data_IF_496432255941
#
_entry.id   IF_496432255941
#
_cell.length_a   1.000
_cell.length_b   1.000
_cell.length_c   1.000
_cell.angle_alpha   90.00
_cell.angle_beta   90.00
_cell.angle_gamma   90.00
#
_symmetry.space_group_name_H-M   'P 1'
#
loop_
_entity.id
_entity.type
_entity.pdbx_description
1 polymer ?
#
# COMPACT_ATOMS: atom_id res chain seq x y z
N UNK A 1 15.23 -37.54 -4.30
CA UNK A 1 15.80 -36.48 -4.27
C UNK A 1 14.69 -35.44 -4.45
N UNK A 2 13.71 -35.12 -5.33
CA UNK A 2 12.45 -34.00 -4.75
C UNK A 2 11.93 -34.06 -3.84
N UNK A 3 11.51 -35.07 -3.28
CA UNK A 3 10.75 -34.74 -2.16
C UNK A 3 11.79 -34.32 -0.81
N UNK A 4 12.95 -34.66 -0.70
CA UNK A 4 14.08 -34.35 0.20
C UNK A 4 13.99 -32.61 -0.04
N UNK A 5 14.02 -32.52 -1.12
CA UNK A 5 14.29 -30.73 -1.62
C UNK A 5 13.23 -30.29 -1.08
N UNK A 6 11.56 -30.80 -1.31
CA UNK A 6 10.58 -29.63 -1.00
C UNK A 6 10.52 -29.58 0.21
N UNK A 7 10.77 -30.88 1.05
CA UNK A 7 10.43 -30.93 2.54
C UNK A 7 11.78 -30.25 3.02
N UNK A 8 13.24 -30.21 3.09
CA UNK A 8 14.33 -29.18 3.40
C UNK A 8 13.51 -27.50 2.67
N UNK A 9 12.94 -27.52 1.99
CA UNK A 9 12.40 -25.85 1.57
C UNK A 9 11.15 -26.02 2.22
N UNK A 10 9.93 -26.49 3.10
CA UNK A 10 9.15 -26.08 3.68
C UNK A 10 9.65 -26.35 5.31
N UNK A 11 10.47 -26.49 5.39
CA UNK A 11 11.19 -26.31 6.78
C UNK A 11 11.62 -25.08 7.00
N UNK A 12 12.60 -24.38 5.82
CA UNK A 12 13.06 -23.15 5.63
C UNK A 12 11.66 -21.83 5.67
N UNK A 13 10.29 -22.83 5.77
CA UNK A 13 9.85 -21.29 5.59
C UNK A 13 8.58 -21.58 6.91
N UNK A 14 9.02 -22.86 7.90
CA UNK A 14 7.98 -22.96 9.36
C UNK A 14 8.59 -21.92 10.10
N UNK A 15 9.57 -21.42 10.77
CA UNK A 15 10.47 -21.19 11.31
C UNK A 15 9.89 -19.21 11.42
N UNK A 16 10.30 -19.03 10.36
CA UNK A 16 9.67 -17.46 9.61
C UNK A 16 8.10 -16.94 10.09
N UNK A 17 7.15 -18.22 9.43
CA UNK A 17 5.95 -17.98 9.74
C UNK A 17 5.47 -18.09 11.47
N UNK A 18 6.49 -18.95 12.26
CA UNK A 18 6.05 -19.12 13.73
C UNK A 18 6.57 -17.77 13.99
N UNK A 19 7.81 -17.23 13.79
CA UNK A 19 7.93 -16.09 14.10
C UNK A 19 6.92 -14.79 14.05
N UNK A 20 6.23 -14.94 12.33
CA UNK A 20 5.65 -14.11 12.70
C UNK A 20 4.14 -14.15 13.41
N UNK A 21 3.47 -15.37 13.47
CA UNK A 21 2.79 -15.57 14.41
C UNK A 21 2.61 -15.18 15.74
N UNK A 22 3.86 -15.35 16.38
CA UNK A 22 3.74 -15.02 17.94
C UNK A 22 3.77 -13.52 17.59
N UNK A 23 4.57 -12.88 16.56
CA UNK A 23 4.12 -11.93 16.51
C UNK A 23 3.04 -11.01 16.65
N UNK A 24 2.03 -11.24 15.77
CA UNK A 24 1.06 -11.01 15.51
C UNK A 24 -0.12 -11.17 16.96
N UNK A 25 0.26 -12.95 17.51
CA UNK A 25 -0.47 -12.77 18.70
C UNK A 25 0.17 -11.64 20.00
N UNK A 26 1.20 -11.36 20.02
CA UNK A 26 1.66 -10.58 20.71
C UNK A 26 1.42 -9.00 20.50
N UNK A 27 1.21 -8.50 19.33
CA UNK A 27 0.51 -7.28 19.00
C UNK A 27 -0.78 -7.25 19.44
N UNK A 28 -1.73 -8.69 19.26
CA UNK A 28 -2.82 -8.62 19.25
C UNK A 28 -3.80 -8.16 20.74
N UNK A 29 -2.55 -9.10 21.84
CA UNK A 29 -2.71 -9.00 23.40
C UNK A 29 -2.18 -7.63 23.64
N UNK A 30 -1.24 -6.45 22.90
CA UNK A 30 -1.03 -5.23 23.60
C UNK A 30 -1.85 -4.43 23.24
N UNK A 31 -2.65 -4.75 22.13
CA UNK A 31 -3.79 -4.28 21.38
C UNK A 31 -4.90 -4.43 22.77
N UNK A 32 -5.72 -5.11 22.34
CA UNK A 32 -6.25 -5.77 23.79
C UNK A 32 -6.17 -4.89 25.22
N UNK A 33 -4.78 -4.57 25.25
CA UNK A 33 -4.55 -3.73 26.44
C UNK A 33 -4.45 -2.31 26.35
N UNK A 34 -4.02 -1.85 25.45
CA UNK A 34 -4.18 -0.17 24.83
C UNK A 34 -5.54 0.09 25.15
N UNK A 35 -5.39 1.53 25.41
CA UNK A 35 -6.83 1.87 26.16
C UNK A 35 -6.87 2.78 24.70
N UNK A 36 -7.83 1.74 23.87
CA UNK A 36 -8.37 2.59 22.10
C UNK A 36 -9.67 3.45 22.84
N UNK A 37 -9.55 4.86 21.86
CA UNK A 37 -11.28 5.43 22.05
C UNK A 37 -11.96 4.45 21.61
N UNK A 38 -12.78 4.69 21.69
CA UNK A 38 -14.47 3.75 21.43
C UNK A 38 -14.81 4.82 20.21
N UNK A 39 -14.05 4.06 18.95
CA UNK A 39 -14.18 4.51 16.95
C UNK A 39 -15.72 4.49 17.22
N UNK A 40 -16.74 3.69 17.68
CA UNK A 40 -18.11 4.07 17.28
C UNK A 40 -18.82 5.12 18.21
N UNK A 41 -19.02 5.47 19.36
CA UNK A 41 -18.95 7.08 19.70
C UNK A 41 -18.39 8.12 19.00
N UNK A 42 -17.26 7.65 18.56
CA UNK A 42 -16.67 9.49 17.75
C UNK A 42 -17.36 9.31 16.65
N UNK A 43 -17.36 7.65 16.17
CA UNK A 43 -18.09 8.27 14.28
C UNK A 43 -19.72 8.92 14.27
N UNK A 44 -20.52 8.00 15.15
CA UNK A 44 -21.87 8.23 15.93
C UNK A 44 -22.06 9.96 16.37
N UNK A 45 -21.00 10.37 16.76
CA UNK A 45 -20.97 11.92 17.04
C UNK A 45 -20.80 12.85 15.92
N UNK A 46 -19.94 12.40 14.78
CA UNK A 46 -19.42 13.17 13.69
C UNK A 46 -20.77 12.85 12.75
N UNK A 47 -21.43 12.21 12.71
CA UNK A 47 -22.49 12.25 11.92
C UNK A 47 -23.50 12.28 12.10
N UNK A 48 -23.90 12.95 13.19
CA UNK A 48 -24.95 14.21 13.91
C UNK A 48 -24.46 15.67 13.11
N UNK A 49 -23.56 15.96 13.17
CA UNK A 49 -23.45 17.30 12.88
C UNK A 49 -23.11 17.49 12.01
N UNK A 50 -23.20 16.16 10.57
CA UNK A 50 -22.68 16.82 8.83
C UNK A 50 -24.15 16.52 8.18
N UNK A 51 -25.21 17.18 8.38
CA UNK A 51 -26.42 17.22 7.46
C UNK A 51 -26.24 17.01 5.93
N UNK A 52 -25.59 16.18 5.72
CA UNK A 52 -25.76 16.46 4.01
C UNK A 52 -27.08 16.04 3.04
N UNK A 53 -27.16 17.16 3.22
CA UNK A 53 -28.36 16.83 1.88
C UNK A 53 -28.70 16.37 1.12
N UNK A 54 -27.12 14.98 0.57
CA UNK A 54 -27.13 14.33 -0.46
C UNK A 54 -28.04 13.04 0.16
N UNK A 55 -28.69 12.79 -0.72
CA UNK A 55 -29.65 11.44 -0.71
C UNK A 55 -28.93 10.28 -0.94
N UNK A 56 -27.96 10.10 -2.26
CA UNK A 56 -27.32 8.81 -2.78
C UNK A 56 -26.06 9.16 -2.69
N UNK A 57 -24.90 8.11 -2.46
CA UNK A 57 -23.65 7.97 -2.67
C UNK A 57 -23.10 7.97 -3.69
N UNK A 58 -23.92 8.32 -4.85
CA UNK A 58 -23.23 8.70 -6.15
C UNK A 58 -23.58 9.82 -6.28
N UNK A 59 -23.55 10.63 -5.65
CA UNK A 59 -23.28 12.14 -5.66
C UNK A 59 -22.36 12.74 -5.25
N UNK A 60 -21.35 11.88 -4.52
CA UNK A 60 -20.12 12.46 -4.33
C UNK A 60 -18.90 11.87 -5.50
N UNK A 61 -18.31 12.50 -6.19
CA UNK A 61 -17.08 12.57 -7.31
C UNK A 61 -15.93 11.84 -6.32
N UNK A 62 -15.93 12.22 -5.50
CA UNK A 62 -14.04 12.41 -4.77
C UNK A 62 -14.60 10.69 -4.38
N UNK A 63 -15.65 9.88 -3.86
CA UNK A 63 -15.23 9.14 -3.63
C UNK A 63 -15.29 8.07 -4.91
N UNK A 64 -15.48 8.26 -5.61
CA UNK A 64 -15.08 7.37 -6.81
C UNK A 64 -14.04 7.70 -7.28
N UNK A 65 -13.57 8.90 -7.57
CA UNK A 65 -11.99 8.68 -7.36
C UNK A 65 -11.38 8.30 -6.77
N UNK A 66 -11.57 8.37 -5.38
CA UNK A 66 -10.75 7.87 -4.35
C UNK A 66 -10.78 5.74 -4.79
N UNK A 67 -12.06 5.67 -4.60
CA UNK A 67 -11.86 4.15 -4.72
C UNK A 67 -11.07 3.82 -6.15
N UNK A 68 -11.51 4.50 -7.52
CA UNK A 68 -10.23 4.22 -8.56
C UNK A 68 -8.91 4.42 -8.23
N UNK A 69 -8.69 5.46 -7.46
CA UNK A 69 -7.16 5.63 -7.23
C UNK A 69 -6.77 4.47 -6.47
N UNK A 70 -7.34 4.00 -5.21
CA UNK A 70 -6.51 3.01 -4.40
C UNK A 70 -6.91 1.87 -4.90
N UNK A 71 -7.82 1.55 -6.03
CA UNK A 71 -8.14 0.39 -7.18
C UNK A 71 -6.18 0.41 -7.81
N UNK A 72 -6.44 1.35 -8.33
CA UNK A 72 -4.74 1.78 -9.54
C UNK A 72 -3.82 1.47 -8.68
N UNK A 73 -3.96 2.11 -7.73
CA UNK A 73 -2.50 2.48 -6.73
C UNK A 73 -2.31 1.05 -5.94
N UNK A 74 -3.18 0.57 -5.41
CA UNK A 74 -3.16 -0.95 -4.64
C UNK A 74 -2.17 -2.08 -6.32
N UNK A 75 -2.82 -1.78 -7.31
CA UNK A 75 -1.88 -2.71 -8.34
C UNK A 75 -0.57 -2.12 -8.77
N UNK A 76 -0.63 -1.07 -8.78
CA UNK A 76 1.02 -0.47 -9.23
C UNK A 76 2.20 -0.68 -7.71
N UNK A 77 1.37 -0.43 -6.93
CA UNK A 77 2.34 -0.81 -5.65
C UNK A 77 2.96 -2.72 -5.63
N UNK A 78 1.59 -3.50 -6.04
CA UNK A 78 1.99 -4.88 -6.13
C UNK A 78 3.04 -5.27 -6.94
N UNK A 79 2.68 -4.68 -8.19
CA UNK A 79 3.43 -4.99 -9.30
C UNK A 79 5.04 -4.05 -8.99
N UNK A 80 5.19 -3.26 -8.55
CA UNK A 80 6.55 -3.23 -7.99
C UNK A 80 7.71 -3.66 -6.57
N UNK A 81 6.34 -4.17 -6.12
CA UNK A 81 6.89 -4.98 -5.10
C UNK A 81 7.42 -6.41 -5.17
N UNK A 82 6.23 -6.79 -5.92
CA UNK A 82 6.84 -8.31 -6.36
C UNK A 82 7.05 -8.42 -7.82
N UNK A 83 7.36 -8.07 -8.81
CA UNK A 83 7.83 -8.05 -10.03
C UNK A 83 9.83 -7.60 -10.18
N UNK A 84 10.19 -6.81 -9.02
CA UNK A 84 10.88 -5.97 -9.06
C UNK A 84 12.59 -7.55 -9.17
N UNK A 85 12.17 -8.32 -8.69
CA UNK A 85 13.12 -9.66 -8.48
C UNK A 85 13.22 -10.29 -9.67
N UNK A 86 11.80 -10.62 -10.73
CA UNK A 86 11.92 -10.83 -12.23
C UNK A 86 12.58 -9.86 -12.87
N UNK A 87 12.14 -8.58 -12.91
CA UNK A 87 12.85 -7.71 -13.36
C UNK A 87 14.85 -7.63 -13.41
N UNK A 88 14.78 -7.98 -11.92
CA UNK A 88 16.45 -8.21 -11.54
C UNK A 88 16.92 -9.37 -12.58
N UNK A 89 16.31 -10.64 -12.53
CA UNK A 89 16.73 -11.98 -13.21
C UNK A 89 16.70 -11.13 -14.99
N UNK A 90 15.78 -10.69 -14.99
CA UNK A 90 15.82 -10.26 -16.80
C UNK A 90 16.88 -9.21 -17.08
N UNK A 91 17.41 -8.43 -16.00
CA UNK A 91 18.49 -7.70 -16.35
C UNK A 91 20.23 -8.94 -16.62
N UNK A 92 20.09 -9.51 -15.63
CA UNK A 92 21.13 -10.99 -15.65
C UNK A 92 21.99 -10.90 -14.40
N UNK A 93 20.87 -9.99 -13.33
CA UNK A 93 21.35 -10.61 -11.89
C UNK A 93 20.78 -12.19 -11.17
N UNK A 94 21.67 -12.40 -10.45
CA UNK A 94 22.03 -13.65 -10.21
C UNK A 94 20.36 -13.59 -9.21
N UNK A 95 19.98 -14.79 -9.06
CA UNK A 95 18.64 -15.41 -8.03
C UNK A 95 19.27 -14.81 -6.76
N UNK A 96 20.05 -14.92 -6.79
CA UNK A 96 20.68 -14.85 -4.91
C UNK A 96 20.74 -13.04 -4.41
N UNK A 97 20.96 -12.50 -5.68
CA UNK A 97 21.07 -10.82 -5.32
C UNK A 97 19.93 -10.36 -5.75
N UNK A 98 19.17 -10.86 -6.61
CA UNK A 98 17.54 -10.08 -6.96
C UNK A 98 16.41 -10.54 -6.03
N UNK A 99 16.55 -11.57 -5.12
CA UNK A 99 15.69 -11.77 -3.93
C UNK A 99 15.82 -10.48 -2.93
N UNK A 100 16.97 -9.69 -2.35
CA UNK A 100 16.96 -8.75 -1.70
C UNK A 100 16.66 -7.40 -2.46
N UNK A 101 15.90 -7.10 -3.73
CA UNK A 101 15.68 -6.21 -4.41
C UNK A 101 14.18 -5.37 -3.55
N UNK A 102 13.07 -6.22 -3.40
CA UNK A 102 12.59 -5.85 -2.87
C UNK A 102 12.21 -5.54 -1.17
N UNK A 103 13.22 -6.08 -0.69
CA UNK A 103 14.10 -5.34 0.77
C UNK A 103 14.54 -3.71 0.73
N UNK A 104 14.95 -3.61 -0.85
CA UNK A 104 15.11 -2.27 -0.70
C UNK A 104 13.69 -1.42 -0.61
N UNK A 105 12.69 -1.97 -1.65
CA UNK A 105 11.37 -1.16 -2.02
C UNK A 105 10.61 -0.69 -0.23
N UNK A 106 10.75 -2.25 0.16
CA UNK A 106 10.03 -2.50 1.66
C UNK A 106 10.87 -1.07 2.58
N UNK A 107 12.38 -1.44 2.32
CA UNK A 107 12.91 -0.20 3.48
C UNK A 107 12.94 1.05 2.84
N UNK A 108 12.52 1.85 1.68
CA UNK A 108 12.01 3.17 0.85
C UNK A 108 10.50 3.38 1.86
N UNK A 109 9.74 2.58 1.58
CA UNK A 109 8.62 2.43 2.11
C UNK A 109 7.99 2.58 4.00
N UNK A 110 9.07 2.01 4.34
CA UNK A 110 8.69 1.70 6.33
C UNK A 110 9.60 2.97 6.02
N UNK A 111 10.89 3.63 5.68
CA UNK A 111 11.42 4.77 5.98
C UNK A 111 10.32 6.08 5.75
N UNK A 112 9.79 5.96 4.58
CA UNK A 112 8.91 6.47 4.09
C UNK A 112 7.79 6.86 5.17
N UNK A 113 7.08 6.14 5.56
CA UNK A 113 6.30 5.89 6.79
C UNK A 113 6.50 6.76 7.71
N UNK A 114 7.71 6.66 8.54
CA UNK A 114 8.14 7.11 9.60
C UNK A 114 8.23 8.43 9.46
N UNK A 115 8.91 9.00 7.79
CA UNK A 115 8.33 10.50 8.10
C UNK A 115 7.28 10.76 7.93
N UNK A 116 6.47 10.42 7.03
CA UNK A 116 5.28 10.51 7.30
C UNK A 116 4.50 10.64 8.50
N UNK A 117 4.40 10.06 9.41
CA UNK A 117 4.49 10.47 10.87
C UNK A 117 4.88 10.91 11.02
N UNK A 118 5.52 12.01 11.12
CA UNK A 118 6.65 12.87 11.96
C UNK A 118 5.59 14.55 10.87
N UNK A 119 5.39 13.90 9.40
CA UNK A 119 5.18 15.28 8.78
C UNK A 119 3.74 15.59 8.52
N UNK A 120 3.19 14.33 8.48
CA UNK A 120 1.73 14.94 8.49
C UNK A 120 0.86 14.44 9.88
N UNK A 121 0.14 15.31 10.03
CA UNK A 121 -0.37 16.63 9.74
C UNK A 121 0.49 18.02 10.01
N UNK A 122 1.47 17.93 10.77
CA UNK A 122 2.08 18.84 11.48
C UNK A 122 2.75 20.02 10.44
N UNK A 123 3.25 19.44 9.45
CA UNK A 123 4.48 20.05 8.48
C UNK A 123 3.52 19.82 7.54
N UNK A 124 3.06 18.91 6.97
CA UNK A 124 2.40 18.44 5.57
C UNK A 124 0.75 18.62 5.34
N UNK A 125 -0.02 19.09 4.78
CA UNK A 125 -1.29 18.33 4.46
C UNK A 125 -1.06 17.19 4.13
N UNK A 126 -2.36 16.05 4.22
CA UNK A 126 -2.50 15.03 3.46
C UNK A 126 -2.91 15.06 2.17
N UNK A 127 -3.85 16.30 1.68
CA UNK A 127 -3.75 16.27 0.11
C UNK A 127 -2.28 16.77 -0.71
N UNK A 128 -1.20 17.45 -0.08
CA UNK A 128 0.07 18.16 -0.64
C UNK A 128 0.71 16.88 -0.54
N UNK A 129 0.88 15.84 0.60
CA UNK A 129 1.67 14.50 0.60
C UNK A 129 1.24 13.64 -0.89
N UNK A 130 -0.49 13.48 -0.80
CA UNK A 130 -0.66 12.60 -2.28
C UNK A 130 -0.10 12.98 -3.25
N UNK A 131 -0.38 14.28 -3.44
CA UNK A 131 -0.03 15.30 -5.15
C UNK A 131 2.05 15.16 -4.92
N UNK A 132 2.62 15.20 -3.84
CA UNK A 132 4.20 15.25 -3.68
C UNK A 132 4.27 13.73 -4.06
N UNK A 133 3.42 12.19 -3.46
CA UNK A 133 3.74 10.82 -3.92
C UNK A 133 3.34 10.82 -5.36
N UNK A 134 2.32 11.40 -5.59
CA UNK A 134 1.96 10.58 -7.51
C UNK A 134 2.85 11.62 -8.13
N UNK A 135 3.78 12.64 -8.27
CA UNK A 135 4.54 13.34 -8.76
C UNK A 135 5.58 12.64 -8.39
N UNK A 136 6.27 11.78 -7.72
CA UNK A 136 7.57 11.10 -7.42
C UNK A 136 7.45 9.81 -8.05
N UNK A 137 6.01 9.62 -8.09
CA UNK A 137 5.85 8.02 -8.79
C UNK A 137 5.89 8.07 -10.23
N UNK A 138 5.28 9.04 -10.64
CA UNK A 138 5.55 9.16 -11.88
C UNK A 138 6.88 9.73 -12.71
N UNK A 139 8.02 10.32 -11.63
CA UNK A 139 9.29 11.00 -11.83
C UNK A 139 9.83 9.70 -12.21
N UNK A 140 9.73 8.71 -11.07
CA UNK A 140 11.04 7.39 -10.81
C UNK A 140 10.26 6.62 -12.26
N UNK A 141 8.67 6.84 -12.64
CA UNK A 141 8.58 5.51 -14.02
C UNK A 141 9.08 5.77 -14.42
N UNK A 142 9.01 7.66 -14.87
CA UNK A 142 10.08 7.85 -16.25
C UNK A 142 11.79 7.60 -15.86
N UNK A 143 12.28 7.66 -15.22
CA UNK A 143 13.87 7.44 -14.83
C UNK A 143 13.76 5.52 -14.36
N UNK A 144 13.05 5.22 -14.18
CA UNK A 144 13.14 3.75 -14.64
C UNK A 144 12.87 3.40 -16.28
N UNK A 145 12.38 3.72 -17.11
CA UNK A 145 12.16 4.11 -18.77
C UNK A 145 14.10 4.64 -19.01
N UNK A 146 14.54 5.41 -18.75
CA UNK A 146 15.36 6.02 -19.51
C UNK A 146 16.94 5.72 -18.33
N UNK A 147 16.75 4.80 -17.53
CA UNK A 147 18.09 4.53 -16.51
C UNK A 147 17.71 2.58 -17.06
N UNK A 148 19.06 1.67 -17.11
CA UNK A 148 19.52 0.61 -17.38
C UNK A 148 20.24 -0.34 -16.01
N UNK A 149 20.09 -1.37 -16.20
CA UNK A 149 20.96 -2.22 -15.17
C UNK A 149 20.80 -1.80 -13.96
N UNK A 150 21.45 -1.91 -12.98
CA UNK A 150 21.20 -2.00 -11.79
C UNK A 150 20.52 -0.22 -11.07
N UNK A 151 20.34 0.79 -11.91
CA UNK A 151 19.95 2.01 -11.44
C UNK A 151 18.51 2.48 -12.37
N UNK A 152 18.36 1.51 -12.75
CA UNK A 152 16.57 1.12 -12.93
C UNK A 152 15.93 0.37 -11.89
N UNK A 153 16.62 -0.58 -11.05
CA UNK A 153 16.11 -1.31 -10.15
C UNK A 153 16.03 -0.55 -8.67
N UNK A 154 16.92 0.37 -8.75
CA UNK A 154 16.91 1.26 -7.55
C UNK A 154 15.84 2.36 -7.75
N UNK A 155 15.25 3.22 -9.28
CA UNK A 155 13.78 3.97 -9.42
C UNK A 155 13.04 2.70 -8.97
N UNK A 156 12.55 1.30 -9.17
CA UNK A 156 11.61 0.96 -8.79
C UNK A 156 11.67 0.56 -7.43
N UNK A 157 12.65 0.54 -6.82
CA UNK A 157 12.33 0.58 -5.04
C UNK A 157 12.21 1.92 -4.94
N UNK A 158 12.76 2.80 -5.48
CA UNK A 158 12.24 4.36 -5.10
C UNK A 158 10.88 4.24 -5.17
N UNK A 159 10.21 3.22 -6.15
CA UNK A 159 8.61 3.64 -5.96
C UNK A 159 8.21 3.33 -4.77
N UNK A 160 8.58 2.66 -3.89
CA UNK A 160 8.34 2.49 -2.47
C UNK A 160 8.18 3.87 -1.80
N UNK A 161 8.90 4.57 -2.11
CA UNK A 161 8.60 5.94 -1.33
C UNK A 161 7.61 6.70 -1.95
N UNK A 162 7.34 6.34 -3.18
CA UNK A 162 5.96 7.05 -3.68
C UNK A 162 4.88 6.99 -2.93
N UNK A 163 4.87 5.87 -2.79
CA UNK A 163 3.59 4.71 -2.76
C UNK A 163 3.39 4.51 -1.48
N UNK A 164 4.63 4.50 -0.31
CA UNK A 164 3.87 4.60 1.21
C UNK A 164 3.42 5.71 1.90
N UNK A 165 3.06 6.95 1.43
CA UNK A 165 2.02 7.86 1.50
C UNK A 165 0.71 7.82 1.28
N UNK A 166 0.73 7.14 0.02
CA UNK A 166 -0.64 7.06 -0.69
C UNK A 166 -2.04 6.59 0.01
N UNK A 167 -1.91 5.06 0.26
CA UNK A 167 -3.05 4.98 1.34
C UNK A 167 -3.19 5.90 2.84
N UNK A 168 -2.55 6.30 3.16
CA UNK A 168 -2.99 6.77 4.29
C UNK A 168 -3.54 7.97 3.90
N UNK A 169 -3.36 8.62 2.79
CA UNK A 169 -3.64 10.50 2.45
C UNK A 169 -5.20 10.09 1.63
N UNK A 170 -5.03 9.01 1.25
CA UNK A 170 -6.33 8.43 -0.45
C UNK A 170 -7.64 8.56 1.09
N UNK A 171 -7.42 7.49 1.76
CA UNK A 171 -8.60 7.39 2.87
C UNK A 171 -9.17 8.65 3.09
N UNK A 172 -8.65 9.45 4.25
CA UNK A 172 -9.46 10.41 4.54
C UNK A 172 -10.04 11.06 3.79
N UNK A 173 -9.18 11.75 2.61
CA UNK A 173 -9.54 12.57 1.92
C UNK A 173 -10.75 11.63 1.00
N UNK A 174 -10.96 10.94 1.16
CA UNK A 174 -12.08 10.34 0.33
C UNK A 174 -13.35 9.73 1.46
N UNK A 175 -13.21 10.30 2.43
CA UNK A 175 -14.44 9.63 3.36
C UNK A 175 -14.59 11.59 3.95
N UNK A 176 -13.95 12.48 3.03
CA UNK A 176 -13.84 14.34 3.77
C UNK A 176 -16.10 13.99 2.99
N UNK A 177 -16.96 14.53 4.30
CA UNK A 177 -18.18 15.22 3.98
C UNK A 177 -19.18 13.96 3.81
N UNK A 178 -18.62 12.96 3.95
CA UNK A 178 -19.31 11.75 3.52
C UNK A 178 -21.02 11.55 4.35
N UNK A 179 -20.46 12.05 5.86
CA UNK A 179 -21.42 11.69 6.82
C UNK A 179 -22.26 10.37 6.80
N UNK A 180 -23.34 10.12 6.80
CA UNK A 180 -24.01 8.64 6.42
C UNK A 180 -23.90 7.80 6.02
N UNK A 181 -22.97 8.14 4.60
CA UNK A 181 -22.50 7.56 3.60
C UNK A 181 -21.11 7.07 4.27
N UNK A 182 -20.45 7.13 4.87
CA UNK A 182 -19.14 6.75 5.66
C UNK A 182 -18.76 5.16 5.74
N UNK A 183 -19.44 4.84 6.81
CA UNK A 183 -19.49 3.02 6.59
C UNK A 183 -19.43 2.67 5.16
N UNK A 184 -20.31 3.03 4.53
CA UNK A 184 -20.67 2.46 2.78
C UNK A 184 -19.64 2.53 2.06
N UNK A 185 -19.07 3.99 2.07
CA UNK A 185 -17.75 4.15 1.71
C UNK A 185 -16.47 4.00 1.96
N UNK A 186 -16.41 3.61 3.16
CA UNK A 186 -15.42 2.70 3.59
C UNK A 186 -15.36 1.42 3.65
N UNK A 187 -16.01 0.40 3.26
CA UNK A 187 -16.61 -0.73 2.79
C UNK A 187 -16.22 -0.94 1.06
N UNK A 188 -16.60 0.18 0.09
CA UNK A 188 -15.78 0.35 -1.43
C UNK A 188 -14.72 0.74 -1.54
N UNK A 189 -14.20 1.86 -0.48
CA UNK A 189 -12.71 1.64 -0.71
C UNK A 189 -11.61 0.38 0.03
N UNK A 190 -12.13 -0.39 0.42
CA UNK A 190 -11.48 -1.99 1.06
C UNK A 190 -11.86 -2.79 -0.21
N UNK A 191 -12.78 -2.87 -1.14
CA UNK A 191 -13.01 -3.21 -1.88
C UNK A 191 -11.93 -3.17 -3.68
N UNK A 192 -11.64 -1.90 -2.86
CA UNK A 192 -10.64 -1.32 -3.72
C UNK A 192 -9.63 -1.97 -3.87
N UNK A 193 -8.79 -2.76 -2.78
CA UNK A 193 -7.60 -3.65 -2.97
C UNK A 193 -7.71 -4.36 -3.52
N UNK A 194 -8.97 -4.61 -3.98
CA UNK A 194 -8.72 -6.16 -5.43
C UNK A 194 -8.19 -5.71 -6.82
N UNK A 195 -7.86 -4.80 -6.81
CA UNK A 195 -6.46 -4.22 -7.58
C UNK A 195 -5.35 -4.22 -7.70
N UNK A 196 -4.89 -5.04 -6.24
CA UNK A 196 -3.28 -5.28 -6.11
C UNK A 196 -3.50 -7.31 -6.95
N UNK A 197 -5.09 -7.84 -6.72
CA UNK A 197 -5.16 -8.87 -7.42
C UNK A 197 -5.36 -9.14 -8.68
N UNK A 198 -6.19 -8.25 -9.58
CA UNK A 198 -6.61 -8.21 -10.33
C UNK A 198 -5.34 -7.21 -11.65
N UNK A 199 -4.99 -6.63 -11.08
CA UNK A 199 -3.84 -5.12 -12.13
C UNK A 199 -2.70 -6.42 -12.31
N UNK A 200 -2.24 -7.16 -11.32
CA UNK A 200 -0.79 -7.35 -11.81
C UNK A 200 -0.67 -8.63 -12.69
N UNK A 201 -1.75 -9.72 -12.57
CA UNK A 201 -1.94 -10.81 -13.81
C UNK A 201 -2.06 -10.06 -15.33
N UNK A 202 -2.90 -9.26 -15.59
CA UNK A 202 -3.05 -8.32 -16.80
C UNK A 202 -2.12 -7.45 -17.01
N UNK A 203 -1.16 -7.13 -16.19
CA UNK A 203 0.06 -6.77 -16.66
C UNK A 203 1.06 -7.89 -17.28
N UNK A 204 1.31 -8.88 -16.65
CA UNK A 204 1.88 -9.86 -16.93
C UNK A 204 1.72 -11.02 -18.36
N UNK A 205 0.06 -10.90 -18.68
CA UNK A 205 -0.04 -11.15 -19.75
C UNK A 205 -0.08 -10.28 -21.12
N UNK A 206 0.73 -9.07 -20.33
CA UNK A 206 0.58 -8.13 -21.98
C UNK A 206 2.55 -8.26 -22.43
N UNK A 207 3.27 -9.14 -21.71
CA UNK A 207 4.68 -9.02 -21.58
C UNK A 207 4.87 -10.52 -22.00
#
# INVERSE_FOLDING_TARGET
>A
EKAMLLDGMADSVVLPYIIMAVVLVVLGLLIRKAPLPNLEAISEENLTTDETTKTSIFQFPHLWLGVLTLFVYVGAEVIAGDTIIAYGISLGFAAEEAKFFTTFTLLAMVATYALGVVLIPKYIKQRTALIISAALGILFSICILITNEFMSILFVAALGISNALVWPAVWPLTLEGLGKFTKTASALLIMAISGGALIPPLYGEGF
#
